data_IF_737991765342
#
_entry.id   IF_737991765342
#
_cell.length_a   1.000
_cell.length_b   1.000
_cell.length_c   1.000
_cell.angle_alpha   90.00
_cell.angle_beta   90.00
_cell.angle_gamma   90.00
#
_symmetry.space_group_name_H-M   'P 1'
#
loop_
_entity.id
_entity.type
_entity.pdbx_description
1 polymer ?
#
# COMPACT_ATOMS: atom_id res chain seq x y z
N UNK A 1 -29.57 -25.32 -17.33
CA UNK A 1 -29.51 -24.06 -16.85
C UNK A 1 -30.03 -23.38 -17.03
N UNK A 2 -30.62 -22.21 -15.61
CA UNK A 2 -31.64 -21.39 -16.12
C UNK A 2 -31.08 -19.80 -16.59
N UNK A 3 -31.95 -19.28 -17.32
CA UNK A 3 -31.33 -17.96 -17.68
C UNK A 3 -31.04 -16.91 -16.90
N UNK A 4 -31.55 -17.16 -15.69
CA UNK A 4 -31.11 -16.43 -13.96
C UNK A 4 -29.94 -16.72 -13.10
N UNK A 5 -29.69 -17.87 -13.54
CA UNK A 5 -28.50 -18.44 -13.16
C UNK A 5 -26.98 -17.94 -13.85
N UNK A 6 -27.43 -18.43 -15.32
CA UNK A 6 -26.21 -18.00 -15.90
C UNK A 6 -26.13 -16.37 -15.74
N UNK A 7 -27.37 -15.61 -15.45
CA UNK A 7 -27.11 -13.61 -15.31
C UNK A 7 -26.50 -13.70 -13.80
N UNK A 8 -26.61 -14.12 -13.18
CA UNK A 8 -26.25 -14.34 -11.70
C UNK A 8 -24.86 -15.05 -11.87
N UNK A 9 -24.42 -15.76 -12.21
CA UNK A 9 -23.02 -16.13 -12.38
C UNK A 9 -22.19 -15.48 -13.13
N UNK A 10 -22.69 -14.57 -14.49
CA UNK A 10 -21.68 -13.76 -15.21
C UNK A 10 -21.43 -12.71 -14.32
N UNK A 11 -22.65 -12.23 -13.57
CA UNK A 11 -22.32 -10.92 -12.77
C UNK A 11 -21.29 -11.10 -11.99
N UNK A 12 -21.12 -11.87 -10.94
CA UNK A 12 -20.16 -12.59 -10.15
C UNK A 12 -19.00 -12.57 -10.57
N UNK A 13 -18.95 -13.21 -11.49
CA UNK A 13 -17.92 -13.46 -12.28
C UNK A 13 -17.04 -12.09 -12.76
N UNK A 14 -17.86 -11.00 -13.33
CA UNK A 14 -17.50 -9.67 -13.73
C UNK A 14 -16.86 -8.67 -12.25
N UNK A 15 -17.67 -8.86 -11.21
CA UNK A 15 -17.17 -8.05 -10.18
C UNK A 15 -15.85 -9.15 -10.00
N UNK A 16 -15.74 -10.05 -9.91
CA UNK A 16 -14.52 -11.01 -8.80
C UNK A 16 -13.52 -10.32 -10.11
N UNK A 17 -13.47 -10.61 -11.41
CA UNK A 17 -12.37 -9.70 -12.13
C UNK A 17 -12.08 -8.86 -12.11
N UNK A 18 -13.52 -7.55 -12.12
CA UNK A 18 -13.27 -6.05 -11.56
C UNK A 18 -12.33 -5.91 -10.28
N UNK A 19 -12.87 -6.74 -8.87
CA UNK A 19 -11.97 -6.32 -8.34
C UNK A 19 -10.46 -6.83 -8.17
N UNK A 20 -10.14 -8.00 -9.11
CA UNK A 20 -8.69 -8.23 -9.00
C UNK A 20 -7.96 -7.11 -9.86
N UNK A 21 -8.49 -6.62 -11.19
CA UNK A 21 -8.09 -5.47 -11.85
C UNK A 21 -7.79 -4.49 -10.86
N UNK A 22 -9.04 -3.78 -10.55
CA UNK A 22 -8.65 -2.60 -9.52
C UNK A 22 -7.41 -3.35 -8.79
N UNK A 23 -7.53 -4.10 -7.97
CA UNK A 23 -6.03 -4.66 -6.82
C UNK A 23 -4.75 -4.18 -7.66
N UNK A 24 -4.73 -4.44 -9.33
CA UNK A 24 -3.58 -4.84 -9.95
C UNK A 24 -3.55 -3.52 -10.17
N UNK A 25 -3.83 -2.48 -10.88
CA UNK A 25 -4.21 -1.08 -11.51
C UNK A 25 -4.12 -0.17 -10.44
N UNK A 26 -4.98 -0.26 -9.35
CA UNK A 26 -4.61 0.56 -8.04
C UNK A 26 -4.17 0.34 -6.91
N UNK A 27 -2.58 -0.15 -7.00
CA UNK A 27 -1.53 -0.68 -6.13
C UNK A 27 -1.79 0.29 -4.53
N UNK A 28 -2.78 -0.49 -4.12
CA UNK A 28 -2.89 0.32 -2.79
C UNK A 28 -3.58 2.01 -2.43
N UNK A 29 -4.67 2.01 -1.82
CA UNK A 29 -5.56 3.15 -1.85
C UNK A 29 -4.62 3.91 -0.55
N UNK A 30 -4.19 3.33 0.46
CA UNK A 30 -2.77 3.71 1.55
C UNK A 30 -2.34 4.59 1.06
N UNK A 31 -1.61 4.94 -0.37
CA UNK A 31 -0.77 5.85 -0.89
C UNK A 31 -1.34 7.13 -0.99
N UNK A 32 -2.83 7.17 -1.53
CA UNK A 32 -3.36 8.15 -1.88
C UNK A 32 -4.13 8.81 -0.50
N UNK A 33 -4.67 8.02 0.55
CA UNK A 33 -5.06 8.37 1.70
C UNK A 33 -4.06 8.71 2.77
N UNK A 34 -2.94 8.42 2.55
CA UNK A 34 -1.52 8.73 3.38
C UNK A 34 -0.70 9.68 3.05
N UNK A 35 -1.08 10.87 2.13
CA UNK A 35 -0.08 12.02 1.38
C UNK A 35 0.98 12.08 2.62
N UNK A 36 0.55 12.17 3.97
CA UNK A 36 1.88 12.29 5.11
C UNK A 36 2.64 11.41 5.11
N UNK A 37 2.72 10.01 4.50
CA UNK A 37 3.69 9.13 4.80
C UNK A 37 4.20 8.92 3.32
N UNK A 38 3.55 9.06 2.53
CA UNK A 38 4.09 8.91 0.79
C UNK A 38 4.04 10.53 0.41
N UNK A 39 5.03 10.18 -0.59
CA UNK A 39 5.38 11.09 -1.57
C UNK A 39 5.40 10.10 -3.32
N UNK A 40 5.10 10.88 -3.91
CA UNK A 40 5.23 10.53 -5.54
C UNK A 40 6.99 10.54 -6.09
N UNK A 41 7.79 10.20 -6.42
CA UNK A 41 8.64 10.10 -6.87
C UNK A 41 8.93 10.74 -8.41
N UNK A 42 9.87 11.11 -8.76
CA UNK A 42 10.11 12.04 -10.14
C UNK A 42 9.89 10.85 -11.63
N UNK A 43 10.03 9.62 -11.27
CA UNK A 43 9.75 8.42 -11.88
C UNK A 43 7.96 8.22 -12.04
N UNK A 44 7.62 6.80 -12.43
CA UNK A 44 6.39 5.87 -12.28
C UNK A 44 6.50 5.17 -10.80
N UNK A 45 5.67 5.96 -9.39
CA UNK A 45 5.95 5.17 -8.25
C UNK A 45 5.89 6.47 -7.29
N UNK A 46 5.75 5.74 -5.65
CA UNK A 46 5.83 6.40 -4.93
C UNK A 46 7.21 5.76 -3.47
N UNK A 47 7.40 6.62 -2.81
CA UNK A 47 8.49 6.64 -1.82
C UNK A 47 7.71 6.97 -0.35
N UNK A 48 8.72 6.36 0.76
CA UNK A 48 7.92 6.94 1.78
C UNK A 48 8.99 8.40 1.70
N UNK A 49 8.22 9.31 3.06
CA UNK A 49 8.82 10.86 3.22
C UNK A 49 9.78 10.62 4.70
N UNK A 50 10.69 11.61 3.91
CA UNK A 50 11.57 11.57 5.37
C UNK A 50 11.37 12.04 6.27
N UNK A 51 12.01 11.27 7.58
CA UNK A 51 12.06 11.68 9.06
C UNK A 51 10.13 11.45 9.43
N UNK A 52 9.39 10.52 8.37
CA UNK A 52 8.17 10.27 9.22
C UNK A 52 8.59 9.12 10.78
N UNK A 53 7.72 9.42 11.94
CA UNK A 53 7.31 9.09 12.46
C UNK A 53 5.78 8.30 13.24
N UNK A 54 5.47 7.78 12.72
CA UNK A 54 4.08 7.42 12.57
C UNK A 54 3.11 6.19 12.92
N UNK A 55 2.56 6.21 13.88
CA UNK A 55 1.57 4.98 13.77
C UNK A 55 0.26 4.83 12.92
N UNK A 56 -0.02 4.15 12.43
CA UNK A 56 -1.00 3.91 11.59
C UNK A 56 -2.21 2.23 11.87
N UNK A 57 -3.47 2.59 11.46
CA UNK A 57 -4.31 1.35 11.86
C UNK A 57 -4.32 1.20 10.22
N UNK A 58 -4.66 0.10 9.45
CA UNK A 58 -4.62 -0.18 8.26
C UNK A 58 -6.11 -0.74 8.33
N UNK A 59 -6.84 -0.80 9.05
CA UNK A 59 -8.30 -2.05 9.03
C UNK A 59 -7.63 -3.33 9.33
N UNK A 60 -6.72 -3.87 8.85
CA UNK A 60 -6.47 -5.41 9.21
C UNK A 60 -5.74 -5.12 10.41
N UNK A 61 -4.64 -4.57 10.84
CA UNK A 61 -3.69 -4.08 11.94
C UNK A 61 -3.14 -3.07 12.09
N UNK A 62 -2.67 -2.47 13.02
CA UNK A 62 -1.85 -1.20 13.65
C UNK A 62 -0.03 -1.64 13.25
N UNK A 63 0.39 -0.74 12.37
CA UNK A 63 1.50 -0.40 12.02
C UNK A 63 2.08 0.79 12.24
N UNK A 64 3.37 0.60 13.08
CA UNK A 64 4.74 2.19 13.23
C UNK A 64 5.40 2.14 11.51
N UNK A 65 5.20 3.53 11.50
CA UNK A 65 6.14 3.51 10.36
C UNK A 65 7.44 4.27 10.77
N UNK A 66 8.62 3.98 10.66
CA UNK A 66 9.33 5.09 10.54
C UNK A 66 10.42 4.95 9.92
N UNK A 67 11.19 6.51 9.37
CA UNK A 67 11.70 6.84 8.48
C UNK A 67 12.74 7.15 8.46
N UNK A 68 13.99 7.38 8.03
CA UNK A 68 15.57 7.90 7.88
C UNK A 68 15.45 9.21 7.06
N UNK A 69 16.45 10.49 7.29
CA UNK A 69 16.57 11.12 6.21
C UNK A 69 16.39 11.34 5.10
N UNK A 70 16.74 10.21 4.26
CA UNK A 70 16.55 9.56 3.44
C UNK A 70 14.85 8.98 2.53
N UNK A 71 14.16 8.68 4.18
CA UNK A 71 12.56 7.92 3.28
C UNK A 71 13.28 6.19 3.28
N UNK A 72 14.13 6.04 4.10
CA UNK A 72 14.17 4.37 4.42
C UNK A 72 13.61 4.19 5.27
N UNK A 73 12.98 2.97 5.21
CA UNK A 73 12.36 2.58 6.52
C UNK A 73 13.39 2.09 7.75
N UNK A 74 12.99 2.41 8.86
CA UNK A 74 14.01 2.06 9.80
C UNK A 74 13.45 1.37 11.21
N UNK A 75 13.92 1.03 11.73
CA UNK A 75 13.35 0.37 13.13
C UNK A 75 13.17 1.77 13.82
N UNK A 76 12.62 1.62 15.18
CA UNK A 76 11.99 3.14 15.77
C UNK A 76 13.88 3.11 16.77
N UNK A 77 14.72 2.52 16.26
CA UNK A 77 15.80 3.03 17.24
C UNK A 77 17.28 3.41 15.71
N UNK A 78 16.56 3.91 14.61
CA UNK A 78 17.35 3.89 13.80
C UNK A 78 17.87 3.26 12.58
N UNK A 79 18.83 3.73 11.33
CA UNK A 79 19.35 2.84 10.93
C UNK A 79 20.62 2.19 11.99
N UNK A 80 20.62 0.53 11.63
CA UNK A 80 21.66 0.28 12.41
C UNK A 80 22.95 0.79 11.17
N UNK A 81 23.98 1.33 12.35
CA UNK A 81 25.40 2.05 11.85
C UNK A 81 26.20 0.29 11.23
N UNK A 82 26.24 0.59 9.97
CA UNK A 82 26.83 -0.33 9.48
C UNK A 82 28.49 -0.45 9.85
N UNK A 83 28.53 -2.24 9.90
CA UNK A 83 29.18 -2.83 11.04
C UNK A 83 30.54 -2.65 10.21
N UNK A 84 31.43 -1.76 9.90
CA UNK A 84 32.51 -1.78 9.58
C UNK A 84 33.43 -3.19 10.07
N UNK A 85 33.47 -4.12 9.04
CA UNK A 85 34.66 -5.49 8.94
C UNK A 85 35.78 -4.75 8.48
#
# INVERSE_FOLDING_TARGET
MTKSGLLLGSTMAALLLGEVAVRIVAPQQLIILRPDIWMPVDSVGWTFRPLVRSTINTGERTVHVVTDSQGFRVSAGGRPSARTR
#
